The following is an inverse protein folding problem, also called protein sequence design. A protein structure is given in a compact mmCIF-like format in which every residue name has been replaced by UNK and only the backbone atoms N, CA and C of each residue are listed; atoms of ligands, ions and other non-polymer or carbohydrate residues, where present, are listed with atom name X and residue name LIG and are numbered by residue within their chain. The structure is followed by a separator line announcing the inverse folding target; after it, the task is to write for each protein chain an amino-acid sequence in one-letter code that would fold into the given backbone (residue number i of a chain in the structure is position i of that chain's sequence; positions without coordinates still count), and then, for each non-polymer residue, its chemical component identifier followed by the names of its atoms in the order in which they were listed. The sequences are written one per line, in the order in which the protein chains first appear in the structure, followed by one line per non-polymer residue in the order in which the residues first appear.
data_IF_596412878844
#
_entry.id   IF_596412878844
#
_cell.length_a   1.000
_cell.length_b   1.000
_cell.length_c   1.000
_cell.angle_alpha   90.00
_cell.angle_beta   90.00
_cell.angle_gamma   90.00
#
_symmetry.space_group_name_H-M   'P 1'
#
loop_
_entity.id
_entity.type
_entity.pdbx_description
1 polymer ?
#
# COMPACT_ATOMS: atom_id res chain seq x y z
N UNK A 1 -8.05 20.32 24.73
CA UNK A 1 -8.66 18.79 24.89
C UNK A 1 -10.43 19.00 23.92
N UNK A 2 -10.88 20.47 24.13
CA UNK A 2 -12.21 20.33 23.42
C UNK A 2 -12.00 19.99 22.00
N UNK A 3 -11.22 20.06 21.40
CA UNK A 3 -10.87 19.72 19.98
C UNK A 3 -11.05 18.68 19.53
N UNK A 4 -10.19 17.62 20.29
CA UNK A 4 -10.22 16.09 20.33
C UNK A 4 -11.56 15.58 21.08
N UNK A 5 -11.95 15.68 21.74
CA UNK A 5 -13.41 15.40 21.81
C UNK A 5 -14.37 15.78 20.78
N UNK A 6 -14.69 16.88 20.66
CA UNK A 6 -15.47 17.23 19.48
C UNK A 6 -15.11 16.64 18.31
N UNK A 7 -13.86 15.68 17.97
CA UNK A 7 -13.23 14.86 16.83
C UNK A 7 -13.98 14.04 16.66
N UNK A 8 -14.10 13.22 18.05
CA UNK A 8 -14.73 11.57 18.03
C UNK A 8 -16.13 12.41 18.00
N UNK A 9 -16.60 12.68 18.62
CA UNK A 9 -18.06 13.30 18.45
C UNK A 9 -18.91 13.60 17.08
N UNK A 10 -17.88 14.42 16.28
CA UNK A 10 -18.10 14.29 15.49
C UNK A 10 -17.78 13.00 14.11
N UNK A 11 -16.60 12.70 14.41
CA UNK A 11 -16.57 11.44 13.86
C UNK A 11 -17.87 10.48 13.84
N UNK A 12 -18.28 9.64 14.65
CA UNK A 12 -19.36 9.14 15.41
C UNK A 12 -20.12 9.43 14.51
N UNK A 13 -21.03 11.07 14.97
CA UNK A 13 -22.09 11.39 14.34
C UNK A 13 -22.22 11.44 12.62
N UNK A 14 -20.60 11.70 12.16
CA UNK A 14 -20.74 11.96 10.34
C UNK A 14 -20.73 10.12 10.41
N UNK A 15 -20.41 8.96 10.91
CA UNK A 15 -20.73 7.74 10.30
C UNK A 15 -22.06 7.22 10.51
N UNK A 16 -22.77 7.66 11.55
CA UNK A 16 -24.17 7.07 12.03
C UNK A 16 -25.29 7.91 11.07
N UNK A 17 -24.31 9.13 10.70
CA UNK A 17 -25.56 9.74 9.58
C UNK A 17 -25.64 9.89 8.44
N UNK A 18 -24.43 8.72 8.17
CA UNK A 18 -23.37 7.50 6.63
C UNK A 18 -23.68 9.20 6.19
N UNK A 19 -22.48 10.70 6.31
CA UNK A 19 -22.38 11.34 5.22
C UNK A 19 -21.54 10.98 3.98
N UNK A 20 -22.32 10.98 2.70
CA UNK A 20 -21.37 10.72 1.19
C UNK A 20 -20.43 11.56 0.96
N UNK A 21 -20.19 12.26 1.76
CA UNK A 21 -18.61 12.85 1.42
C UNK A 21 -17.78 12.06 2.13
N UNK A 22 -18.04 11.45 3.72
CA UNK A 22 -17.04 10.61 4.59
C UNK A 22 -16.93 9.21 3.74
N UNK A 23 -18.18 9.24 3.27
CA UNK A 23 -18.71 6.96 2.78
C UNK A 23 -17.44 7.23 1.30
N UNK A 24 -17.63 8.41 0.18
CA UNK A 24 -17.06 8.64 -0.62
C UNK A 24 -15.27 8.75 -0.52
N UNK A 25 -15.24 9.37 0.39
CA UNK A 25 -13.63 9.78 0.72
C UNK A 25 -13.15 8.27 1.35
N UNK A 26 -13.81 7.57 2.22
CA UNK A 26 -13.70 6.54 2.43
C UNK A 26 -13.42 5.40 1.33
N UNK A 27 -13.95 4.61 0.33
CA UNK A 27 -14.73 4.05 -0.29
C UNK A 27 -13.39 4.40 -1.24
N UNK A 28 -13.04 5.51 -1.83
CA UNK A 28 -12.37 5.86 -2.76
C UNK A 28 -11.27 5.77 -2.25
N UNK A 29 -10.66 5.71 -0.68
CA UNK A 29 -9.17 5.43 -0.29
C UNK A 29 -8.97 3.98 -0.48
N UNK A 30 -10.07 3.21 0.22
CA UNK A 30 -10.21 2.05 0.21
C UNK A 30 -9.73 1.07 -1.59
N UNK A 31 -10.75 2.06 -2.10
CA UNK A 31 -10.46 1.46 -3.64
C UNK A 31 -9.11 1.71 -4.26
N UNK A 32 -8.37 2.81 -4.37
CA UNK A 32 -7.27 3.26 -4.51
C UNK A 32 -5.82 2.38 -3.61
N UNK A 33 -5.67 2.91 -2.68
CA UNK A 33 -5.16 2.05 -1.79
C UNK A 33 -5.05 0.48 -1.72
N UNK A 34 -6.16 -0.36 -2.16
CA UNK A 34 -6.40 -2.19 -2.23
C UNK A 34 -6.32 -2.30 -3.63
N UNK A 35 -6.53 -1.50 -5.08
CA UNK A 35 -6.05 -1.40 -6.24
C UNK A 35 -4.53 -1.87 -6.26
N UNK A 36 -3.82 -0.41 -5.54
CA UNK A 36 -2.54 -0.43 -5.46
C UNK A 36 -1.17 -1.26 -5.05
N UNK A 37 -1.80 -1.74 -3.78
CA UNK A 37 -1.23 -2.91 -2.90
C UNK A 37 -1.14 -4.22 -3.49
N UNK A 38 -3.19 -3.74 -4.12
CA UNK A 38 -3.13 -5.46 -5.18
C UNK A 38 -2.05 -5.88 -6.58
N UNK A 39 -1.89 -4.72 -6.75
CA UNK A 39 -0.93 -4.48 -8.13
C UNK A 39 0.77 -4.88 -7.79
N UNK A 40 0.64 -4.44 -5.44
CA UNK A 40 2.24 -4.27 -5.62
C UNK A 40 2.37 -5.92 -5.25
N UNK A 41 1.06 -6.06 -4.65
CA UNK A 41 1.33 -8.33 -4.15
C UNK A 41 2.12 -8.45 -6.00
N UNK A 42 0.86 -8.76 -6.69
CA UNK A 42 1.38 -8.98 -8.34
C UNK A 42 2.52 -8.52 -8.51
N UNK A 43 3.02 -7.88 -8.29
CA UNK A 43 4.93 -7.31 -9.15
C UNK A 43 6.14 -7.66 -7.50
N UNK A 44 5.58 -7.43 -6.69
CA UNK A 44 6.90 -7.12 -5.67
C UNK A 44 6.50 -8.71 -5.16
N UNK A 45 5.94 -9.23 -4.86
CA UNK A 45 5.95 -10.95 -4.16
C UNK A 45 6.73 -11.54 -5.55
N UNK A 46 6.38 -12.22 -6.97
CA UNK A 46 7.56 -12.58 -7.75
C UNK A 46 8.94 -12.01 -7.81
N UNK A 47 8.59 -10.66 -7.86
CA UNK A 47 10.58 -9.71 -7.81
C UNK A 47 10.90 -10.33 -6.69
N UNK A 48 10.06 -9.96 -5.32
CA UNK A 48 11.03 -10.51 -3.90
C UNK A 48 11.44 -11.98 -4.25
N UNK A 49 10.60 -12.84 -4.96
CA UNK A 49 11.02 -14.31 -4.82
C UNK A 49 12.26 -14.22 -5.48
N UNK A 50 11.61 -13.96 -6.24
CA UNK A 50 13.37 -14.08 -7.29
C UNK A 50 14.76 -13.32 -7.01
N UNK A 51 14.29 -11.95 -5.86
CA UNK A 51 15.16 -11.72 -5.62
C UNK A 51 15.59 -12.21 -3.95
N UNK A 52 15.35 -12.77 -3.28
CA UNK A 52 14.85 -13.70 -2.07
C UNK A 52 15.88 -15.22 -2.19
N UNK A 53 15.38 -15.73 -2.84
CA UNK A 53 15.87 -17.29 -3.54
C UNK A 53 16.54 -17.65 -4.30
N UNK A 54 16.84 -16.52 -5.70
CA UNK A 54 17.67 -16.33 -6.83
C UNK A 54 19.21 -15.92 -6.43
N UNK A 55 20.05 -16.72 -7.23
CA UNK A 55 21.50 -16.24 -7.46
C UNK A 55 21.70 -16.30 -8.66
N UNK A 56 22.69 -14.93 -8.99
CA UNK A 56 22.54 -14.07 -9.79
C UNK A 56 23.13 -13.01 -9.80
N UNK A 57 23.98 -12.79 -11.13
CA UNK A 57 24.84 -11.59 -11.12
C UNK A 57 24.02 -9.98 -11.33
N UNK A 58 24.58 -9.32 -10.47
CA UNK A 58 23.39 -8.30 -10.40
C UNK A 58 22.49 -7.98 -9.42
N UNK A 59 22.25 -9.52 -8.90
CA UNK A 59 21.27 -9.76 -7.25
C UNK A 59 21.50 -8.50 -6.25
N UNK A 60 22.51 -8.14 -5.83
CA UNK A 60 23.03 -7.15 -5.17
C UNK A 60 22.41 -5.63 -5.50
N UNK A 61 22.80 -5.04 -6.90
CA UNK A 61 22.36 -3.96 -7.78
C UNK A 61 20.98 -3.84 -7.16
N UNK A 62 20.39 -5.24 -8.27
CA UNK A 62 18.61 -5.32 -8.00
C UNK A 62 17.88 -4.71 -5.98
N UNK A 63 18.62 -5.71 -5.60
CA UNK A 63 17.86 -5.02 -4.06
C UNK A 63 18.73 -3.71 -3.62
N UNK A 64 19.40 -2.79 -4.00
CA UNK A 64 19.95 -1.72 -3.40
C UNK A 64 18.70 -1.34 -4.16
N UNK A 65 18.27 -0.80 -5.43
CA UNK A 65 17.34 -0.62 -6.17
C UNK A 65 16.02 -0.47 -5.74
N UNK A 66 15.79 -2.06 -5.27
CA UNK A 66 14.88 -1.92 -4.48
C UNK A 66 14.76 -1.39 -2.95
N UNK A 67 15.89 -1.25 -2.57
CA UNK A 67 15.85 -0.33 -1.43
C UNK A 67 15.61 0.85 -1.14
N UNK A 68 16.09 1.43 -2.12
CA UNK A 68 16.47 3.15 -2.69
C UNK A 68 14.99 3.42 -3.19
N UNK A 69 13.89 2.70 -3.69
CA UNK A 69 12.87 2.04 -4.10
C UNK A 69 11.61 2.80 -2.83
N UNK A 70 12.22 2.04 -1.44
CA UNK A 70 11.59 2.30 -0.25
C UNK A 70 11.61 3.33 0.51
N UNK A 71 12.45 3.92 0.50
CA UNK A 71 12.78 6.05 0.41
C UNK A 71 12.71 6.68 -0.31
N UNK A 72 11.86 6.21 -1.56
CA UNK A 72 11.29 7.50 -2.88
C UNK A 72 10.58 8.48 -1.96
N UNK A 73 11.03 9.69 -1.96
CA UNK A 73 10.11 10.68 -1.76
C UNK A 73 8.53 10.96 -2.15
N UNK A 74 7.72 10.66 -1.36
CA UNK A 74 6.59 10.62 -2.36
C UNK A 74 6.50 11.79 -2.95
N UNK A 75 6.19 12.79 -2.86
CA UNK A 75 6.05 14.22 -3.48
C UNK A 75 6.48 14.27 -5.32
N UNK A 76 7.92 13.50 -4.73
CA UNK A 76 8.80 13.44 -6.07
C UNK A 76 7.98 12.83 -6.69
N UNK A 77 7.56 11.46 -6.82
CA UNK A 77 7.37 9.93 -7.37
C UNK A 77 5.36 10.75 -7.61
N UNK A 78 4.84 11.87 -7.07
CA UNK A 78 3.91 11.95 -7.35
C UNK A 78 3.94 13.12 -8.52
N UNK A 79 4.97 13.80 -8.33
CA UNK A 79 5.39 14.79 -9.63
C UNK A 79 5.77 14.27 -11.08
N UNK A 80 6.62 13.31 -10.47
CA UNK A 80 7.01 12.27 -12.02
C UNK A 80 5.58 11.82 -12.22
N UNK A 81 4.99 11.03 -11.35
CA UNK A 81 3.61 10.50 -12.70
C UNK A 81 3.15 10.97 -13.20
N UNK A 82 2.79 13.05 -12.20
CA UNK A 82 1.61 13.95 -12.96
C UNK A 82 2.39 14.16 -14.17
N UNK A 83 3.55 14.74 -14.50
CA UNK A 83 3.85 14.72 -15.71
C UNK A 83 4.10 13.54 -16.48
N UNK A 84 4.21 12.35 -16.15
CA UNK A 84 3.90 11.69 -17.51
C UNK A 84 2.24 11.43 -18.20
N UNK A 85 1.65 11.76 -16.57
CA UNK A 85 0.04 11.51 -17.10
C UNK A 85 -0.40 12.78 -17.58
N UNK A 86 0.34 14.39 -17.34
CA UNK A 86 0.00 15.45 -18.31
C UNK A 86 -0.77 15.46 -19.33
N UNK A 87 -1.11 16.17 -20.01
CA UNK A 87 -2.01 16.41 -21.50
C UNK A 87 -0.61 16.58 -22.24
N UNK A 88 0.45 16.96 -22.10
CA UNK A 88 2.00 17.40 -23.22
C UNK A 88 2.77 15.94 -22.70
N UNK A 89 2.32 14.99 -22.02
CA UNK A 89 3.13 14.22 -21.34
C UNK A 89 3.12 13.11 -21.85
N UNK A 90 3.78 12.04 -22.25
CA UNK A 90 3.65 10.56 -22.90
C UNK A 90 2.71 9.76 -22.75
N UNK A 91 1.79 9.55 -21.73
CA UNK A 91 0.31 9.22 -21.46
C UNK A 91 -0.73 10.39 -21.09
N UNK A 92 -0.27 11.20 -21.96
CA UNK A 92 -1.09 12.10 -21.93
C UNK A 92 -2.60 12.18 -22.99
N UNK A 93 -2.36 11.37 -23.75
CA UNK A 93 -4.17 10.28 -24.55
C UNK A 93 -4.56 9.45 -23.71
N UNK A 94 -4.15 9.51 -22.42
CA UNK A 94 -5.10 8.67 -21.53
C UNK A 94 -5.89 9.55 -20.87
N UNK A 95 -5.75 10.54 -20.64
CA UNK A 95 -6.54 11.74 -19.47
C UNK A 95 -6.42 11.27 -18.43
N UNK A 96 -5.14 11.05 -18.29
CA UNK A 96 -5.71 10.27 -16.28
C UNK A 96 -4.86 10.96 -15.42
N UNK A 97 -4.95 12.13 -16.13
CA UNK A 97 -4.58 13.27 -15.05
C UNK A 97 -5.78 13.61 -13.92
N UNK A 98 -5.62 14.03 -12.80
CA UNK A 98 -6.26 14.57 -11.84
C UNK A 98 -7.51 12.98 -12.02
N UNK A 99 -7.01 11.56 -11.92
CA UNK A 99 -8.09 10.40 -12.26
C UNK A 99 -7.27 9.66 -10.77
N UNK A 100 -8.50 8.34 -10.39
CA UNK A 100 -7.97 7.59 -9.21
C UNK A 100 -6.72 6.49 -10.01
N UNK A 101 -6.73 6.29 -11.80
CA UNK A 101 -5.60 5.40 -12.00
C UNK A 101 -3.91 6.71 -11.78
N UNK A 102 -4.55 7.56 -11.57
CA UNK A 102 -2.98 8.37 -11.68
C UNK A 102 -2.25 8.10 -10.40
N UNK A 103 -3.32 8.60 -9.48
CA UNK A 103 -3.21 7.83 -7.69
C UNK A 103 -2.81 6.32 -7.74
N UNK A 104 -3.29 5.58 -8.37
CA UNK A 104 -3.13 3.97 -7.84
C UNK A 104 -1.87 3.57 -8.24
N UNK A 105 -1.45 4.58 -9.81
CA UNK A 105 0.16 4.26 -10.13
C UNK A 105 0.76 5.00 -9.42
N UNK A 106 1.21 5.69 -8.93
CA UNK A 106 1.41 6.83 -7.62
C UNK A 106 1.69 6.08 -6.57
N UNK A 107 0.79 5.57 -5.96
CA UNK A 107 1.04 4.55 -4.92
C UNK A 107 1.09 3.15 -4.71
N UNK A 108 1.27 2.64 -6.17
CA UNK A 108 1.87 1.02 -6.65
C UNK A 108 3.32 1.79 -6.52
N UNK A 109 4.00 2.73 -7.28
CA UNK A 109 5.03 2.56 -7.36
C UNK A 109 6.52 3.18 -5.67
N UNK A 110 5.39 3.53 -5.21
CA UNK A 110 5.58 3.53 -3.75
C UNK A 110 5.65 1.83 -2.69
N UNK A 111 4.12 1.69 -2.90
CA UNK A 111 4.30 0.26 -2.14
C UNK A 111 5.07 -0.89 -3.20
N UNK A 112 5.27 -1.06 -3.81
CA UNK A 112 6.24 -2.25 -4.71
C UNK A 112 7.27 -2.62 -4.32
N UNK A 113 8.19 -1.74 -4.01
CA UNK A 113 9.51 -2.06 -3.92
C UNK A 113 9.57 -2.19 -1.92
N UNK A 114 8.47 -1.54 -1.35
CA UNK A 114 7.67 -2.07 -0.01
C UNK A 114 7.85 -3.75 0.00
N UNK A 115 6.99 -4.03 -0.83
CA UNK A 115 6.32 -5.14 -0.77
C UNK A 115 7.35 -6.29 -1.03
N UNK A 116 8.22 -5.77 -2.20
CA UNK A 116 9.47 -6.43 -2.80
C UNK A 116 10.39 -7.09 -2.17
N UNK A 117 10.90 -5.99 -1.64
CA UNK A 117 11.82 -5.76 -0.69
C UNK A 117 11.70 -6.95 0.75
N UNK A 118 10.57 -6.51 1.15
CA UNK A 118 9.85 -7.30 2.80
C UNK A 118 9.65 -8.99 2.53
N UNK A 119 9.57 -9.21 0.60
CA UNK A 119 8.96 -10.40 0.66
C UNK A 119 10.14 -11.03 0.28
N UNK A 120 11.82 -10.25 0.09
CA UNK A 120 13.13 -11.07 -0.27
C UNK A 120 13.29 -11.38 0.98
N UNK A 121 13.58 -10.33 1.82
CA UNK A 121 13.91 -10.52 3.52
C UNK A 121 12.78 -11.97 4.25
N UNK A 122 11.33 -11.87 3.76
CA UNK A 122 11.02 -13.03 3.97
C UNK A 122 11.23 -14.22 3.73
N UNK A 123 11.61 -14.44 2.42
CA UNK A 123 12.31 -15.74 1.90
C UNK A 123 13.78 -16.08 2.23
N UNK A 124 14.58 -14.81 2.63
CA UNK A 124 15.68 -15.19 3.04
C UNK A 124 15.61 -16.12 4.57
N UNK A 125 14.57 -15.69 5.68
CA UNK A 125 15.04 -15.86 6.56
C UNK A 125 14.30 -17.31 6.38
N UNK A 126 14.04 -18.05 5.73
CA UNK A 126 13.62 -19.63 5.89
C UNK A 126 14.64 -20.37 6.13
N UNK A 127 14.48 -21.21 6.98
CA UNK A 127 15.70 -22.12 7.17
C UNK A 127 16.35 -23.07 6.03
N UNK A 128 17.77 -22.84 6.06
CA UNK A 128 18.71 -23.52 4.59
C UNK A 128 18.24 -24.63 5.07
N UNK A 129 18.06 -25.23 6.12
CA UNK A 129 17.94 -27.02 5.90
C UNK A 129 16.30 -27.03 4.56
N UNK A 130 15.55 -26.46 5.50
CA UNK A 130 14.68 -26.78 4.26
C UNK A 130 14.55 -26.33 2.81
N UNK A 131 15.75 -25.80 2.53
CA UNK A 131 15.76 -25.76 1.16
C UNK A 131 17.04 -27.05 0.63
N UNK A 132 17.40 -27.51 1.44
CA UNK A 132 18.43 -28.36 1.04
C UNK A 132 17.76 -29.65 0.80
N UNK A 133 16.63 -29.89 1.97
CA UNK A 133 15.48 -31.11 2.34
C UNK A 133 14.73 -31.04 0.48
N UNK A 134 14.08 -30.25 0.18
CA UNK A 134 13.34 -30.10 -1.03
C UNK A 134 14.37 -30.09 -2.16
N UNK A 135 16.01 -29.50 -2.49
CA UNK A 135 16.73 -30.12 -3.20
C UNK A 135 17.09 -31.85 -3.30
N UNK A 136 17.31 -32.36 -1.83
CA UNK A 136 17.64 -33.89 -2.33
C UNK A 136 16.52 -34.66 -2.25
N UNK A 137 15.01 -34.14 -2.15
CA UNK A 137 14.25 -34.67 -2.52
C UNK A 137 13.49 -34.29 -4.23
N UNK A 138 14.20 -34.02 -5.16
CA UNK A 138 14.03 -33.81 -6.79
C UNK A 138 13.29 -32.12 -6.84
N UNK A 139 12.91 -31.30 -6.15
CA UNK A 139 12.12 -30.51 -6.55
C UNK A 139 12.82 -29.49 -6.93
N UNK A 140 11.65 -29.26 -8.37
CA UNK A 140 12.18 -28.43 -9.14
C UNK A 140 12.30 -27.28 -8.83
N UNK A 141 13.09 -25.95 -9.34
CA UNK A 141 13.34 -24.61 -8.54
C UNK A 141 11.77 -24.07 -8.33
N UNK A 142 10.65 -24.14 -8.91
CA UNK A 142 9.64 -23.53 -8.95
C UNK A 142 8.76 -24.01 -8.13
N UNK A 143 8.69 -25.74 -7.91
CA UNK A 143 7.95 -26.38 -6.43
C UNK A 143 8.67 -25.51 -5.31
N UNK A 144 10.31 -25.70 -5.39
CA UNK A 144 10.60 -24.86 -4.28
C UNK A 144 10.42 -23.73 -3.62
N UNK A 145 10.37 -22.97 -4.76
CA UNK A 145 9.77 -21.21 -4.41
C UNK A 145 8.49 -21.35 -3.96
N UNK A 146 7.34 -21.88 -4.49
CA UNK A 146 6.22 -21.74 -4.05
C UNK A 146 5.92 -22.67 -2.85
N UNK A 147 6.87 -23.94 -2.19
CA UNK A 147 6.80 -24.19 -0.95
C UNK A 147 7.18 -23.28 -0.13
N UNK A 148 8.35 -22.60 -0.19
CA UNK A 148 8.62 -21.81 0.54
C UNK A 148 8.16 -20.30 1.07
N UNK A 149 7.19 -19.74 -0.46
CA UNK A 149 6.28 -18.82 -0.02
C UNK A 149 5.41 -19.10 0.49
N UNK A 150 5.12 -20.90 0.51
CA UNK A 150 3.94 -20.97 1.52
C UNK A 150 4.51 -20.89 2.90
N UNK A 151 5.61 -21.40 2.81
CA UNK A 151 6.60 -21.75 4.55
C UNK A 151 6.33 -20.18 5.28
N UNK A 152 6.68 -19.08 4.15
CA UNK A 152 6.73 -18.10 4.42
C UNK A 152 5.50 -16.93 4.55
N UNK A 153 4.22 -17.53 4.96
CA UNK A 153 3.07 -17.07 4.33
C UNK A 153 2.90 -15.50 5.33
N UNK A 154 2.93 -16.35 6.63
CA UNK A 154 2.93 -14.71 7.67
C UNK A 154 3.71 -13.97 7.55
N UNK A 155 5.28 -13.73 7.05
CA UNK A 155 5.90 -12.59 7.28
C UNK A 155 5.37 -11.88 5.62
N UNK A 156 4.78 -12.39 4.36
CA UNK A 156 4.33 -12.09 3.31
C UNK A 156 3.25 -11.30 3.45
N UNK A 157 2.27 -11.90 4.49
CA UNK A 157 1.18 -11.13 4.82
C UNK A 157 1.30 -9.96 5.65
N UNK A 158 2.41 -9.83 6.51
CA UNK A 158 2.91 -8.59 7.52
C UNK A 158 3.81 -7.90 5.85
N UNK A 159 4.34 -8.14 5.06
CA UNK A 159 4.92 -7.20 3.87
C UNK A 159 3.52 -7.06 3.03
N UNK A 160 2.62 -7.11 3.04
CA UNK A 160 1.33 -6.65 1.91
C UNK A 160 0.95 -5.62 3.09
N UNK A 161 0.94 -5.83 4.33
CA UNK A 161 0.22 -5.29 5.42
C UNK A 161 0.89 -3.64 5.41
N UNK A 162 2.33 -3.96 5.49
CA UNK A 162 3.46 -2.91 5.58
C UNK A 162 2.82 -1.77 4.59
N UNK A 163 2.75 -2.47 2.90
CA UNK A 163 3.01 -1.90 1.10
C UNK A 163 1.50 -1.13 1.92
N UNK A 164 -0.08 -2.03 2.46
CA UNK A 164 -0.81 -1.29 2.36
C UNK A 164 -1.08 -0.06 3.15
N UNK A 165 -0.52 -0.26 4.45
CA UNK A 165 -0.09 1.18 5.52
C UNK A 165 0.24 1.78 4.54
N UNK A 166 1.68 1.89 3.98
CA UNK A 166 2.33 3.24 3.07
C UNK A 166 1.06 3.37 1.72
N UNK A 167 0.63 2.79 1.34
CA UNK A 167 -0.26 3.47 0.29
C UNK A 167 -1.50 4.00 0.61
N UNK A 168 -2.14 3.60 2.22
CA UNK A 168 -3.26 4.46 2.79
C UNK A 168 -3.02 5.70 3.05
N UNK A 169 -1.74 5.86 3.65
CA UNK A 169 -1.56 7.09 4.34
C UNK A 169 -0.72 7.71 3.58
N UNK A 170 -0.80 7.78 2.21
CA UNK A 170 -0.17 8.49 0.69
C UNK A 170 -0.93 9.63 0.66
N UNK A 171 -0.12 11.00 1.18
CA UNK A 171 -0.53 12.39 0.85
C UNK A 171 -0.17 13.14 -0.06
N UNK A 172 1.10 12.94 -0.41
CA UNK A 172 2.14 13.88 -1.16
C UNK A 172 1.68 13.50 -3.09
N UNK A 173 1.90 12.41 -3.38
CA UNK A 173 1.90 11.99 -4.54
C UNK A 173 0.01 11.62 -4.75
N UNK A 174 -0.97 11.79 -3.78
CA UNK A 174 -1.84 11.42 -3.95
C UNK A 174 -2.64 12.79 -4.55
N UNK A 175 -2.06 13.93 -3.90
CA UNK A 175 -2.75 15.40 -3.82
C UNK A 175 -1.87 16.01 -5.35
N UNK A 176 -0.97 15.75 -5.70
CA UNK A 176 -0.06 15.59 -7.03
C UNK A 176 -0.71 14.99 -8.38
N UNK A 177 -1.27 13.78 -8.40
CA UNK A 177 -1.93 13.02 -9.47
C UNK A 177 -3.02 12.95 -9.52
N UNK A 178 -4.25 12.78 -8.17
CA UNK A 178 -5.57 13.18 -7.57
C UNK A 178 -6.22 14.44 -7.83
N UNK A 179 -5.37 15.54 -7.36
CA UNK A 179 -5.92 16.61 -7.43
C UNK A 179 -7.41 17.16 -6.51
N UNK A 180 -7.62 16.00 -5.29
CA UNK A 180 -8.62 15.96 -4.47
C UNK A 180 -9.59 16.72 -4.59
N UNK A 181 -10.45 15.94 -5.64
CA UNK A 181 -11.56 16.30 -6.32
C UNK A 181 -12.67 15.61 -5.50
N UNK A 182 -13.23 16.23 -4.95
CA UNK A 182 -15.07 15.89 -4.15
C UNK A 182 -15.73 14.85 -4.91
N UNK A 183 -15.88 13.63 -3.76
CA UNK A 183 -16.88 12.70 -4.76
C UNK A 183 -15.85 11.67 -6.03
N UNK A 184 -14.79 12.03 -6.34
CA UNK A 184 -13.89 10.91 -7.01
C UNK A 184 -12.69 11.07 -6.46
N UNK A 185 -11.25 11.86 -6.72
CA UNK A 185 -10.34 11.24 -6.25
C UNK A 185 -10.21 12.01 -5.09
N UNK A 186 -11.06 12.34 -4.00
CA UNK A 186 -10.72 13.10 -2.52
C UNK A 186 -10.31 11.59 -1.76
N UNK A 187 -9.42 11.35 -1.30
CA UNK A 187 -9.17 10.39 -0.13
C UNK A 187 -9.04 11.07 1.14
N UNK A 188 -9.64 10.14 2.30
CA UNK A 188 -9.28 10.63 3.70
C UNK A 188 -8.14 11.45 3.97
N UNK A 189 -7.10 10.76 3.44
CA UNK A 189 -5.56 11.14 3.76
C UNK A 189 -5.71 12.94 3.19
N UNK A 190 -6.21 13.17 2.17
CA UNK A 190 -6.24 14.50 0.99
C UNK A 190 -7.35 14.98 2.19
N UNK A 191 -8.72 14.98 2.22
CA UNK A 191 -9.40 15.44 2.91
C UNK A 191 -8.76 15.91 4.13
N UNK A 192 -8.24 14.96 5.22
CA UNK A 192 -7.67 15.61 6.49
C UNK A 192 -6.77 16.65 6.11
N UNK A 193 -6.06 16.63 5.07
CA UNK A 193 -4.85 17.75 5.08
C UNK A 193 -5.11 19.09 4.46
N UNK A 194 -6.82 18.44 3.63
CA UNK A 194 -7.59 20.16 3.16
C UNK A 194 -8.16 20.86 4.02
N UNK A 195 -9.17 19.97 5.26
CA UNK A 195 -9.84 20.47 6.63
C UNK A 195 -9.17 21.24 7.69
N UNK A 196 -7.31 20.42 7.74
CA UNK A 196 -6.06 21.36 8.19
C UNK A 196 -5.69 22.74 7.92
N UNK A 197 -5.80 22.49 6.37
CA UNK A 197 -5.32 23.52 5.74
C UNK A 197 -6.25 25.30 6.05
N UNK A 198 -7.47 24.83 6.00
CA UNK A 198 -8.54 25.25 6.11
C UNK A 198 -9.09 25.83 7.59
N UNK A 199 -8.23 25.22 8.61
CA UNK A 199 -7.84 25.57 10.55
C UNK A 199 -9.35 25.08 10.54
N UNK A 200 -10.20 24.17 10.03
CA UNK A 200 -11.54 23.05 10.36
C UNK A 200 -10.95 21.89 11.31
N UNK A 201 -10.08 21.78 11.94
CA UNK A 201 -9.41 20.87 12.87
C UNK A 201 -10.29 19.74 13.71
N UNK A 202 -11.36 20.26 13.84
CA UNK A 202 -12.75 19.47 14.55
C UNK A 202 -13.16 18.07 13.31
N UNK A 203 -13.27 18.93 12.30
CA UNK A 203 -13.62 17.84 11.03
C UNK A 203 -12.35 17.08 10.41
N UNK A 204 -10.95 17.63 10.66
CA UNK A 204 -9.87 16.95 10.30
C UNK A 204 -10.18 15.56 11.29
N UNK A 205 -9.72 16.16 12.65
CA UNK A 205 -9.81 15.20 13.56
C UNK A 205 -11.23 13.97 12.73
N UNK A 206 -12.38 14.09 12.75
CA UNK A 206 -13.11 13.45 12.85
C UNK A 206 -12.98 12.24 11.29
N UNK A 207 -12.41 12.85 10.27
CA UNK A 207 -11.78 12.21 9.30
C UNK A 207 -10.52 11.53 9.70
N UNK A 208 -9.64 11.73 10.12
CA UNK A 208 -8.59 10.98 11.20
C UNK A 208 -8.86 9.86 11.63
N UNK A 209 -9.79 9.97 12.65
CA UNK A 209 -10.55 8.77 13.42
C UNK A 209 -11.32 7.61 12.61
N UNK A 210 -12.12 8.13 11.61
CA UNK A 210 -11.94 7.44 10.56
C UNK A 210 -10.92 6.68 9.46
N UNK A 211 -10.11 6.86 9.26
CA UNK A 211 -8.92 6.48 8.72
C UNK A 211 -8.20 5.51 9.35
N UNK A 212 -7.86 5.77 10.97
CA UNK A 212 -7.19 5.10 11.88
C UNK A 212 -8.48 3.94 12.27
N UNK A 213 -9.55 3.89 12.04
CA UNK A 213 -10.52 2.81 12.65
C UNK A 213 -10.55 1.82 11.36
N UNK A 214 -10.21 2.42 9.84
CA UNK A 214 -10.41 1.72 8.76
C UNK A 214 -9.42 1.01 8.13
N UNK A 215 -8.05 1.78 8.55
CA UNK A 215 -6.74 0.82 8.67
C UNK A 215 -6.81 -0.13 9.97
N UNK A 216 -7.06 0.37 10.96
CA UNK A 216 -7.17 -0.63 12.49
C UNK A 216 -7.99 -2.36 11.79
N UNK A 217 -9.09 -1.64 11.28
CA UNK A 217 -10.06 -3.09 11.16
C UNK A 217 -9.28 -3.77 10.13
N UNK A 218 -8.70 -2.96 8.79
CA UNK A 218 -7.80 -3.85 7.77
C UNK A 218 -7.31 -4.49 8.65
N UNK A 219 -6.03 -4.04 9.31
CA UNK A 219 -5.23 -4.69 9.88
C UNK A 219 -5.53 -5.87 11.10
N UNK A 220 -6.56 -5.67 11.91
CA UNK A 220 -7.73 -6.98 13.48
C UNK A 220 -7.70 -7.94 12.07
N UNK A 221 -8.30 -7.52 10.88
CA UNK A 221 -8.97 -8.87 9.95
C UNK A 221 -7.74 -9.07 9.43
N UNK A 222 -6.33 -9.01 8.77
CA UNK A 222 -6.00 -9.54 8.50
C UNK A 222 -4.91 -10.57 9.82
N UNK A 223 -4.79 -9.64 10.95
CA UNK A 223 -4.10 -10.24 12.15
C UNK A 223 -4.88 -11.61 12.75
N UNK A 224 -6.14 -11.88 12.42
CA UNK A 224 -7.00 -12.83 12.68
C UNK A 224 -6.86 -13.78 11.99
N UNK A 225 -6.93 -13.67 10.48
CA UNK A 225 -6.25 -14.45 9.46
C UNK A 225 -5.01 -15.31 9.25
N UNK A 226 -4.32 -14.62 9.73
CA UNK A 226 -2.79 -14.97 10.29
C UNK A 226 -2.45 -15.80 11.66
N UNK A 227 -3.82 -15.54 12.86
CA UNK A 227 -3.44 -16.46 13.91
C UNK A 227 -4.07 -17.81 13.75
N UNK A 228 -5.15 -18.03 12.79
CA UNK A 228 -6.16 -19.19 12.58
C UNK A 228 -5.38 -20.64 12.53
N UNK A 229 -5.79 -21.42 13.54
CA UNK A 229 -4.81 -22.61 13.76
C UNK A 229 -4.65 -23.45 12.27
N UNK A 230 -3.38 -24.26 11.86
CA UNK A 230 -3.85 -24.91 10.72
C UNK A 230 -4.72 -26.03 11.62
N UNK A 231 -5.62 -26.47 10.54
CA UNK A 231 -5.80 -27.96 10.47
C UNK A 231 -4.52 -28.82 10.36
N UNK A 232 -4.07 -29.90 11.24
CA UNK A 232 -3.17 -30.85 11.18
C UNK A 232 -3.10 -31.77 9.86
#
# INVERSE_FOLDING_TARGET
MDLFVQGIGGAIARLIALDRDVLDAASASLAVSGTATGLSILVGVPLGAILGLGRFRGRNLALSAVNTGMGLPPVAVGLFVATLVWRSGPLGPLDWYCTRPAIVIAQFILAAPTVTGLTAVALQSVDPMLRMQLSSLGATRLQSALILIRESRLLLISAVLVGFGAAVSEIGASLMTGCNVKGDTRLLTTAIALETSKGEFSSAYALAFILLALVFGVSAVTTWAQQRPRPL
#
